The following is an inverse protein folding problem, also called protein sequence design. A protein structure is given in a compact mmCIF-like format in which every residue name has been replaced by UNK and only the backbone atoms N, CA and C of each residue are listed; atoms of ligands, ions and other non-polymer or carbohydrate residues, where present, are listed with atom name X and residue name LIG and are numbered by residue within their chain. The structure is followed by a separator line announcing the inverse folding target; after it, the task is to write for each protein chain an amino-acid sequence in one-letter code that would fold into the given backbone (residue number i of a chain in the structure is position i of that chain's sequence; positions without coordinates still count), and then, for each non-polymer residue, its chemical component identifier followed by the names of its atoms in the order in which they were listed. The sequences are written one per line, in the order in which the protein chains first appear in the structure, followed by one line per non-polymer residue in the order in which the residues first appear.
data_IF_433057280476
#
_entry.id   IF_433057280476
#
_cell.length_a   1.000
_cell.length_b   1.000
_cell.length_c   1.000
_cell.angle_alpha   90.00
_cell.angle_beta   90.00
_cell.angle_gamma   90.00
#
_symmetry.space_group_name_H-M   'P 1'
#
loop_
_entity.id
_entity.type
_entity.pdbx_description
1 polymer ?
#
# COMPACT_ATOMS: atom_id res chain seq x y z
N UNK A 1 -38.20 -13.57 -16.22
CA UNK A 1 -36.85 -13.46 -14.91
C UNK A 1 -36.30 -12.47 -15.00
N UNK A 2 -36.00 -11.99 -13.95
CA UNK A 2 -35.81 -10.29 -13.27
C UNK A 2 -34.22 -10.62 -13.53
N UNK A 3 -33.89 -9.94 -14.56
CA UNK A 3 -32.46 -9.15 -14.59
C UNK A 3 -31.94 -8.48 -13.70
N UNK A 4 -31.62 -8.76 -12.72
CA UNK A 4 -30.69 -7.76 -11.76
C UNK A 4 -29.60 -6.81 -12.34
N UNK A 5 -30.24 -5.81 -12.60
CA UNK A 5 -29.08 -4.85 -12.79
C UNK A 5 -27.68 -4.43 -11.91
N UNK A 6 -27.11 -5.61 -11.84
CA UNK A 6 -25.83 -5.29 -11.61
C UNK A 6 -24.92 -4.02 -12.20
N UNK A 7 -25.05 -2.64 -11.08
CA UNK A 7 -23.41 -1.73 -11.10
C UNK A 7 -22.55 -2.19 -12.18
N UNK A 8 -21.86 -1.96 -12.76
CA UNK A 8 -20.81 -2.32 -13.31
C UNK A 8 -19.84 -1.65 -11.74
N UNK A 9 -18.72 -2.47 -11.36
CA UNK A 9 -17.89 -2.27 -10.91
C UNK A 9 -16.82 -0.73 -10.63
N UNK A 10 -16.79 0.35 -10.10
CA UNK A 10 -16.14 1.51 -10.30
C UNK A 10 -14.88 1.04 -10.46
N UNK A 11 -13.63 1.83 -10.93
CA UNK A 11 -12.38 1.80 -10.84
C UNK A 11 -11.65 1.24 -9.55
N UNK A 12 -12.38 2.39 -8.68
CA UNK A 12 -11.52 2.17 -7.24
C UNK A 12 -12.26 0.44 -6.46
N UNK A 13 -13.25 0.08 -6.81
CA UNK A 13 -13.41 -1.29 -6.60
C UNK A 13 -13.01 -2.22 -7.28
N UNK A 14 -12.33 -1.78 -8.71
CA UNK A 14 -12.00 -3.24 -9.02
C UNK A 14 -10.57 -3.08 -8.79
N UNK A 15 -9.59 -2.02 -8.81
CA UNK A 15 -8.42 -1.71 -7.62
C UNK A 15 -8.47 -2.77 -6.93
N UNK A 16 -9.39 -2.38 -5.98
CA UNK A 16 -9.45 -3.21 -4.71
C UNK A 16 -9.18 -4.57 -4.90
N UNK A 17 -10.51 -4.85 -5.78
CA UNK A 17 -10.60 -6.35 -6.09
C UNK A 17 -8.90 -7.18 -6.45
N UNK A 18 -8.48 -6.27 -7.62
CA UNK A 18 -7.03 -6.69 -8.01
C UNK A 18 -6.52 -6.44 -7.22
N UNK A 19 -6.00 -5.72 -6.12
CA UNK A 19 -5.19 -5.90 -5.00
C UNK A 19 -5.54 -7.19 -4.03
N UNK A 20 -6.47 -7.17 -3.83
CA UNK A 20 -6.76 -8.57 -2.86
C UNK A 20 -6.57 -9.58 -3.59
N UNK A 21 -6.82 -10.15 -4.80
CA UNK A 21 -6.13 -10.93 -5.58
C UNK A 21 -4.99 -11.09 -5.16
N UNK A 22 -4.11 -9.86 -5.57
CA UNK A 22 -2.75 -10.01 -5.54
C UNK A 22 -1.84 -10.52 -4.55
N UNK A 23 -2.48 -9.93 -3.39
CA UNK A 23 -2.26 -9.49 -1.93
C UNK A 23 -2.34 -11.94 -2.11
N UNK A 24 -3.54 -12.27 -1.54
CA UNK A 24 -3.96 -13.41 -1.66
C UNK A 24 -2.81 -14.52 -2.60
N UNK A 25 -2.20 -13.66 -3.65
CA UNK A 25 -1.06 -14.54 -4.33
C UNK A 25 0.37 -14.48 -4.01
N UNK A 26 0.63 -13.51 -3.11
CA UNK A 26 2.06 -13.14 -2.67
C UNK A 26 2.60 -14.01 -1.51
N UNK A 27 3.55 -14.34 -1.60
CA UNK A 27 4.62 -15.52 -0.88
C UNK A 27 4.35 -14.77 0.76
N UNK A 28 4.58 -15.53 1.48
CA UNK A 28 4.44 -15.72 2.84
C UNK A 28 5.80 -14.70 2.80
N UNK A 29 5.76 -14.11 4.65
CA UNK A 29 6.91 -13.15 4.79
C UNK A 29 8.34 -13.63 5.15
N UNK A 30 8.01 -15.40 5.46
CA UNK A 30 8.84 -16.05 6.04
C UNK A 30 9.41 -17.27 5.02
N UNK A 31 8.96 -16.94 3.87
CA UNK A 31 9.71 -17.38 2.36
C UNK A 31 10.18 -16.59 1.40
N UNK A 32 9.90 -14.83 1.98
CA UNK A 32 10.98 -13.65 1.45
C UNK A 32 11.93 -13.46 1.58
N UNK A 33 11.28 -13.42 3.38
CA UNK A 33 12.44 -12.43 4.18
C UNK A 33 12.72 -13.58 5.60
N UNK A 34 12.81 -14.49 5.19
CA UNK A 34 13.44 -15.91 5.99
C UNK A 34 14.18 -14.54 7.72
N UNK A 35 14.52 -14.02 7.92
CA UNK A 35 15.55 -13.53 8.56
C UNK A 35 14.69 -12.13 9.61
N UNK A 36 13.54 -12.20 8.72
CA UNK A 36 12.32 -10.94 9.71
C UNK A 36 12.10 -11.59 10.78
N UNK A 37 11.64 -11.01 11.73
CA UNK A 37 11.04 -11.63 12.70
C UNK A 37 9.47 -10.39 12.87
N UNK A 38 9.55 -9.60 12.70
CA UNK A 38 8.90 -8.32 12.26
C UNK A 38 8.62 -7.48 11.27
N UNK A 39 8.30 -6.90 10.63
CA UNK A 39 7.97 -5.80 9.59
C UNK A 39 7.35 -4.73 9.88
N UNK A 40 7.43 -3.75 10.26
CA UNK A 40 6.05 -2.62 10.68
C UNK A 40 5.94 -1.66 9.88
N UNK A 41 4.57 -1.25 9.22
CA UNK A 41 4.93 -0.29 8.25
C UNK A 41 3.95 0.90 8.26
N UNK A 42 4.15 1.76 9.02
CA UNK A 42 3.65 2.76 9.37
C UNK A 42 3.21 4.23 7.87
N UNK A 43 2.11 4.82 7.46
CA UNK A 43 1.59 5.24 6.40
C UNK A 43 0.81 6.16 7.16
N UNK A 44 1.25 7.72 6.67
CA UNK A 44 0.76 9.17 6.85
C UNK A 44 0.44 9.73 5.53
N UNK A 45 -0.68 9.85 5.40
CA UNK A 45 -1.31 10.80 4.27
C UNK A 45 -1.40 12.30 4.53
N UNK A 46 -1.21 12.82 3.08
CA UNK A 46 -1.95 14.31 3.63
C UNK A 46 -1.97 14.41 1.98
N UNK A 47 -2.78 16.11 1.96
CA UNK A 47 -2.47 16.72 0.56
C UNK A 47 -3.87 16.63 -0.04
N UNK A 48 -5.53 16.32 0.63
CA UNK A 48 -6.47 16.43 -0.47
C UNK A 48 -7.44 15.88 1.01
N UNK A 49 -7.74 16.01 1.88
CA UNK A 49 -8.76 15.78 2.32
C UNK A 49 -9.24 16.41 3.38
N UNK A 50 -9.75 16.97 4.07
CA UNK A 50 -10.81 17.98 4.96
C UNK A 50 -11.64 17.21 5.64
N UNK A 51 -11.57 16.13 6.76
CA UNK A 51 -10.27 16.25 7.45
C UNK A 51 -9.19 15.19 6.20
N UNK A 52 -7.99 15.56 6.95
CA UNK A 52 -7.11 14.27 6.23
C UNK A 52 -6.93 12.54 6.96
N UNK A 53 -6.67 12.06 6.07
CA UNK A 53 -6.63 10.40 6.64
C UNK A 53 -6.00 10.19 7.79
N UNK A 54 -6.54 9.08 8.21
CA UNK A 54 -6.02 8.77 9.64
C UNK A 54 -5.17 8.31 9.19
N UNK A 55 -3.97 7.86 10.02
CA UNK A 55 -2.48 7.52 10.11
C UNK A 55 -2.74 5.85 9.95
N UNK A 56 -2.00 4.91 9.41
CA UNK A 56 -2.26 3.68 9.19
C UNK A 56 -1.41 2.78 9.64
N UNK A 57 -1.43 1.51 10.31
CA UNK A 57 -0.08 0.90 10.80
C UNK A 57 -0.34 -0.49 10.68
N UNK A 58 0.84 -1.15 9.63
CA UNK A 58 0.95 -2.31 9.78
C UNK A 58 1.68 -3.39 9.99
N UNK A 59 1.27 -4.40 10.74
CA UNK A 59 2.51 -5.07 11.06
C UNK A 59 2.71 -6.42 10.51
N UNK A 60 3.69 -7.31 10.03
CA UNK A 60 3.38 -8.04 9.20
C UNK A 60 4.83 -8.70 10.22
N UNK A 61 4.14 -10.64 10.41
CA UNK A 61 5.03 -11.43 10.82
C UNK A 61 5.25 -12.58 10.00
N UNK A 62 5.82 -13.65 10.38
CA UNK A 62 6.24 -14.52 9.47
C UNK A 62 5.42 -14.85 8.43
N UNK A 63 3.56 -15.48 9.33
CA UNK A 63 3.07 -16.48 8.64
C UNK A 63 2.36 -14.98 7.62
N UNK A 64 2.22 -13.86 7.66
CA UNK A 64 1.72 -12.56 6.91
C UNK A 64 1.81 -12.63 5.28
N UNK A 65 1.69 -12.19 4.35
CA UNK A 65 1.77 -11.78 2.86
C UNK A 65 2.58 -10.88 2.82
N UNK A 66 3.74 -11.21 2.30
CA UNK A 66 4.64 -10.15 1.69
C UNK A 66 4.40 -9.27 0.60
N UNK A 67 3.06 -9.00 0.96
CA UNK A 67 2.56 -7.70 0.16
C UNK A 67 2.22 -6.16 0.75
N UNK A 68 2.74 -5.24 0.12
CA UNK A 68 3.21 -4.13 0.47
C UNK A 68 2.84 -2.50 -0.75
N UNK A 69 1.71 -3.26 -1.18
CA UNK A 69 1.21 -1.74 -1.94
C UNK A 69 -0.23 -1.53 -1.30
N UNK A 70 -0.20 -0.40 -1.03
CA UNK A 70 -1.52 0.55 -0.58
C UNK A 70 -2.32 1.51 -1.20
N UNK A 71 -3.80 1.07 -1.34
CA UNK A 71 -4.34 1.99 -2.26
C UNK A 71 -4.23 3.55 -1.68
N UNK A 72 -4.39 4.44 -2.46
CA UNK A 72 -4.44 5.57 -2.34
C UNK A 72 -5.80 5.95 -1.53
N UNK A 73 -5.81 6.88 0.14
CA UNK A 73 -7.10 6.91 0.27
C UNK A 73 -8.08 7.65 -0.49
N UNK A 74 -7.99 8.47 -1.38
CA UNK A 74 -8.73 9.12 -1.91
C UNK A 74 -9.66 8.21 -3.01
N UNK A 75 -10.85 8.41 -2.54
CA UNK A 75 -12.03 7.81 -3.47
C UNK A 75 -12.40 7.71 -4.70
N UNK A 76 -11.73 9.00 -5.47
CA UNK A 76 -11.61 9.15 -6.90
C UNK A 76 -10.78 8.83 -7.50
N UNK A 77 -9.77 7.89 -6.73
CA UNK A 77 -8.56 8.36 -7.36
C UNK A 77 -7.81 6.58 -7.70
N UNK A 78 -7.56 6.31 -8.63
CA UNK A 78 -6.99 4.70 -8.93
C UNK A 78 -5.70 4.52 -8.92
N UNK A 79 -5.20 5.19 -7.87
CA UNK A 79 -3.42 5.49 -7.36
C UNK A 79 -3.14 4.18 -6.31
N UNK A 80 -1.88 3.58 -6.57
CA UNK A 80 -1.51 2.96 -4.84
C UNK A 80 -0.23 3.07 -4.86
N UNK A 81 0.29 3.06 -4.13
CA UNK A 81 1.76 3.08 -3.35
C UNK A 81 2.03 1.77 -2.98
N UNK A 82 3.63 1.75 -3.86
CA UNK A 82 4.26 -0.16 -3.48
C UNK A 82 5.44 0.25 -2.72
N UNK A 83 5.37 -0.42 -1.67
CA UNK A 83 6.91 -0.28 -1.14
C UNK A 83 7.51 -1.30 -0.84
N UNK A 84 7.27 -2.29 -1.80
CA UNK A 84 8.17 -3.31 -2.57
C UNK A 84 9.55 -2.90 -1.73
N UNK A 85 9.88 -2.23 -2.92
CA UNK A 85 11.38 -1.97 -3.29
C UNK A 85 12.16 -1.61 -2.19
N UNK A 86 11.53 -0.94 -1.05
CA UNK A 86 11.80 0.00 -0.45
C UNK A 86 12.15 -1.23 0.97
N UNK A 87 10.98 -1.73 1.21
CA UNK A 87 11.49 -3.35 2.13
C UNK A 87 12.20 -4.19 1.83
N UNK A 88 12.07 -4.36 0.55
CA UNK A 88 13.58 -5.34 -0.09
C UNK A 88 14.87 -4.33 -0.03
N UNK A 89 14.99 -3.51 -0.45
CA UNK A 89 16.06 -2.44 0.22
C UNK A 89 16.41 -2.62 1.90
N UNK A 90 15.72 -2.33 2.72
CA UNK A 90 15.75 -2.43 4.39
C UNK A 90 16.15 -3.75 4.59
N UNK A 91 15.62 -4.74 4.04
CA UNK A 91 15.56 -6.21 4.70
C UNK A 91 17.11 -6.95 3.99
N UNK A 92 17.46 -6.43 2.41
CA UNK A 92 19.16 -6.72 2.41
C UNK A 92 19.99 -5.64 2.85
N UNK A 93 19.91 -4.89 3.46
CA UNK A 93 20.80 -4.64 4.54
C UNK A 93 21.34 -5.13 5.49
N UNK A 94 22.68 -5.39 5.45
CA UNK A 94 22.99 -6.63 6.78
C UNK A 94 23.51 -6.15 8.54
N UNK A 95 23.65 -4.44 7.75
CA UNK A 95 24.27 -3.73 9.33
C UNK A 95 23.51 -4.28 10.69
N UNK A 96 22.99 -4.11 11.91
CA UNK A 96 22.06 -4.15 12.62
C UNK A 96 22.07 -3.26 12.99
N UNK A 97 22.38 -1.54 12.30
CA UNK A 97 21.42 -0.51 12.80
C UNK A 97 20.49 -0.41 11.26
N UNK A 98 20.17 -0.96 10.60
CA UNK A 98 19.84 -0.83 9.41
C UNK A 98 18.17 -1.70 9.74
N UNK A 99 17.45 -0.79 10.76
CA UNK A 99 16.34 -1.54 11.15
C UNK A 99 15.26 -0.68 10.52
N UNK A 100 15.65 0.50 10.05
CA UNK A 100 14.78 1.37 9.83
C UNK A 100 14.63 2.26 8.42
N UNK A 101 13.55 3.02 8.21
CA UNK A 101 13.68 3.58 6.82
C UNK A 101 12.42 4.51 6.95
N UNK A 102 12.85 5.47 6.26
CA UNK A 102 11.32 6.16 5.92
C UNK A 102 11.68 7.17 4.38
N UNK A 103 10.63 7.32 4.44
CA UNK A 103 10.38 8.58 2.52
C UNK A 103 9.11 8.70 2.27
N UNK A 104 8.72 9.44 1.30
CA UNK A 104 7.50 9.99 0.80
C UNK A 104 7.61 10.04 -0.54
N UNK A 105 6.12 9.71 -1.14
CA UNK A 105 5.90 8.90 -2.30
C UNK A 105 4.73 10.03 -2.55
N UNK A 106 4.67 10.69 -3.99
CA UNK A 106 3.30 11.41 -4.49
C UNK A 106 2.64 9.94 -5.30
N UNK A 107 1.23 10.24 -4.78
CA UNK A 107 0.41 9.69 -5.70
C UNK A 107 0.72 9.98 -7.17
N UNK A 108 0.94 8.33 -7.96
CA UNK A 108 0.68 8.68 -9.54
C UNK A 108 -0.82 8.61 -10.52
N UNK A 109 -1.54 8.00 -9.21
CA UNK A 109 -2.96 7.66 -9.81
C UNK A 109 -3.59 8.95 -10.35
N UNK A 110 -4.73 9.03 -11.00
CA UNK A 110 -5.39 10.44 -11.85
C UNK A 110 -6.78 10.14 -10.75
N UNK A 111 -7.21 11.28 -10.90
CA UNK A 111 -8.85 11.63 -10.59
C UNK A 111 -9.88 11.50 -11.60
N UNK A 112 -10.92 10.56 -12.09
CA UNK A 112 -11.33 10.94 -13.01
C UNK A 112 -12.69 11.45 -12.02
N UNK A 113 -13.17 12.38 -12.87
CA UNK A 113 -14.84 13.24 -12.98
C UNK A 113 -15.41 13.16 -13.88
N UNK A 114 -16.91 13.00 -13.70
CA UNK A 114 -17.47 12.99 -14.64
C UNK A 114 -17.64 13.73 -16.12
N UNK A 115 -16.63 14.64 -16.33
CA UNK A 115 -16.20 15.34 -17.04
C UNK A 115 -15.26 15.20 -18.04
N UNK A 116 -14.30 13.86 -17.31
CA UNK A 116 -13.05 13.22 -18.53
C UNK A 116 -12.19 14.03 -18.82
N UNK A 117 -11.80 15.52 -17.26
CA UNK A 117 -10.77 15.97 -17.53
C UNK A 117 -10.01 14.97 -16.38
N UNK A 118 -9.07 13.93 -16.35
CA UNK A 118 -8.26 13.37 -15.13
C UNK A 118 -7.40 14.62 -14.78
N UNK A 119 -7.05 14.60 -14.05
CA UNK A 119 -6.23 15.60 -13.18
C UNK A 119 -5.06 14.23 -11.75
N UNK A 120 -3.89 15.31 -12.13
CA UNK A 120 -3.02 14.20 -11.25
C UNK A 120 -3.29 14.25 -9.51
N UNK A 121 -3.56 13.23 -8.90
CA UNK A 121 -3.76 13.09 -7.59
C UNK A 121 -2.94 13.80 -6.52
N UNK A 122 -3.00 14.95 -6.37
CA UNK A 122 -1.96 15.53 -5.20
C UNK A 122 -1.62 15.03 -3.74
N UNK A 123 -2.72 13.79 -3.68
CA UNK A 123 -1.53 12.86 -2.08
C UNK A 123 -0.73 12.21 -2.09
N UNK A 124 -0.52 12.44 -1.18
CA UNK A 124 1.04 12.81 -0.84
C UNK A 124 1.40 11.23 0.61
N UNK A 125 1.89 10.27 0.34
CA UNK A 125 2.19 9.41 1.50
C UNK A 125 3.62 9.61 1.73
N UNK A 126 3.73 9.86 3.51
CA UNK A 126 5.01 9.68 4.26
C UNK A 126 4.86 8.60 5.03
N UNK A 127 6.16 7.57 4.96
CA UNK A 127 5.94 6.41 5.10
C UNK A 127 7.03 5.70 6.09
N UNK A 128 7.35 5.31 7.02
CA UNK A 128 8.12 4.42 7.77
C UNK A 128 7.97 3.04 8.32
N UNK A 129 8.98 2.38 7.99
CA UNK A 129 9.57 1.35 7.79
C UNK A 129 10.31 1.07 9.33
N UNK A 130 9.82 -0.06 9.93
CA UNK A 130 10.78 -0.90 11.06
C UNK A 130 10.40 -2.05 11.15
N UNK A 131 11.93 -2.82 11.27
CA UNK A 131 12.05 -4.19 10.55
C UNK A 131 12.73 -4.67 12.32
N UNK A 132 12.19 -5.58 12.22
CA UNK A 132 12.81 -6.46 13.91
C UNK A 132 13.05 -8.09 13.01
N UNK A 133 14.83 -8.28 13.29
CA UNK A 133 15.26 -9.59 12.97
C UNK A 133 14.88 -10.49 13.79
N UNK A 134 15.03 -11.88 13.20
CA UNK A 134 14.84 -12.78 13.98
C UNK A 134 16.80 -13.70 14.23
N UNK A 135 16.31 -13.46 15.92
CA UNK A 135 18.14 -14.25 16.25
C UNK A 135 18.06 -15.34 15.84
#
# INVERSE_FOLDING_TARGET
MKLTSRKLPTFGEQRRAGRQNDRLQAPAMRSRYADVAKLQIDLNFAGMSRPPPSPQSHSYYPPARAFFRFACPCSECDGEFDLSASVAGLAEMKQPSARTASGRLGCEGMHFRERATAAACPMVLSWRLVLVRAD
#
